data_IF_158765413177
#
_entry.id   IF_158765413177
#
_cell.length_a   1.000
_cell.length_b   1.000
_cell.length_c   1.000
_cell.angle_alpha   90.00
_cell.angle_beta   90.00
_cell.angle_gamma   90.00
#
_symmetry.space_group_name_H-M   'P 1'
#
loop_
_entity.id
_entity.type
_entity.pdbx_description
1 polymer ?
#
# COMPACT_ATOMS: atom_id res chain seq x y z
N UNK A 1 1.92 0.19 -14.98
CA UNK A 1 1.31 -0.63 -13.88
C UNK A 1 0.34 -0.62 -13.27
N UNK A 2 -0.14 -2.30 -13.06
CA UNK A 2 -1.25 -2.62 -12.64
C UNK A 2 -0.94 -3.06 -10.94
N UNK A 3 -2.13 -2.56 -10.38
CA UNK A 3 -2.08 -3.27 -9.39
C UNK A 3 -1.88 -4.57 -9.19
N UNK A 4 -1.75 -5.58 -7.69
CA UNK A 4 -1.95 -6.90 -8.00
C UNK A 4 -3.40 -7.19 -7.06
N UNK A 5 -3.91 -7.84 -7.65
CA UNK A 5 -5.46 -8.68 -7.46
C UNK A 5 -5.03 -9.59 -6.24
N UNK A 6 -5.10 -9.81 -5.39
CA UNK A 6 -5.03 -10.97 -4.14
C UNK A 6 -6.05 -11.98 -4.48
N UNK A 7 -5.71 -13.47 -4.94
CA UNK A 7 -6.69 -14.20 -4.93
C UNK A 7 -7.01 -15.28 -3.73
N UNK A 8 -6.50 -14.52 -2.14
CA UNK A 8 -6.68 -15.02 -0.88
C UNK A 8 -8.26 -15.30 -0.96
N UNK A 9 -8.56 -16.46 0.08
CA UNK A 9 -9.99 -16.79 0.20
C UNK A 9 -10.18 -15.88 1.64
N UNK A 10 -10.79 -15.11 2.14
CA UNK A 10 -11.33 -14.33 2.73
C UNK A 10 -10.61 -13.05 2.74
N UNK A 11 -9.78 -12.67 2.15
CA UNK A 11 -9.32 -11.36 1.64
C UNK A 11 -10.40 -10.83 0.72
N UNK A 12 -10.73 -9.08 1.73
CA UNK A 12 -11.41 -8.21 0.58
C UNK A 12 -10.81 -7.12 0.16
N UNK A 13 -10.75 -7.02 -1.05
CA UNK A 13 -9.96 -5.45 -1.53
C UNK A 13 -10.63 -4.55 -1.13
N UNK A 14 -10.44 -3.40 -0.35
CA UNK A 14 -10.97 -2.07 0.00
C UNK A 14 -10.62 -1.17 -1.17
N UNK A 15 -9.20 -0.54 -1.67
CA UNK A 15 -8.88 0.22 -2.42
C UNK A 15 -8.18 -0.64 -3.54
N UNK A 16 -7.67 0.34 -4.46
CA UNK A 16 -6.44 -0.13 -5.20
C UNK A 16 -6.29 1.51 -6.17
N UNK A 17 -4.71 1.65 -6.41
CA UNK A 17 -4.40 3.13 -7.74
C UNK A 17 -3.36 1.95 -8.58
N UNK A 18 -3.75 2.35 -9.69
CA UNK A 18 -2.79 2.11 -10.83
C UNK A 18 -1.96 2.99 -11.43
N UNK A 19 -0.80 2.57 -11.47
CA UNK A 19 -0.02 3.50 -12.83
C UNK A 19 0.52 5.46 -12.00
N UNK A 20 0.49 5.12 -10.61
CA UNK A 20 1.15 6.34 -9.77
C UNK A 20 2.17 6.49 -10.06
N UNK A 21 2.65 8.19 -10.36
CA UNK A 21 3.57 8.78 -10.08
C UNK A 21 4.26 9.77 -9.24
N UNK A 22 5.35 9.86 -8.91
CA UNK A 22 5.57 10.52 -7.28
C UNK A 22 4.71 10.20 -6.23
N UNK A 23 4.03 10.78 -5.66
CA UNK A 23 3.29 10.31 -4.35
C UNK A 23 1.57 10.53 -4.15
N UNK A 24 1.20 10.03 -3.70
CA UNK A 24 -0.30 10.16 -3.40
C UNK A 24 -0.99 9.36 -2.29
N UNK A 25 -1.89 10.02 -2.21
CA UNK A 25 -3.60 9.62 -1.12
C UNK A 25 -3.91 8.33 -1.55
N UNK A 26 -4.08 6.73 -0.66
CA UNK A 26 -4.45 6.00 -1.80
C UNK A 26 -6.30 6.36 -1.52
N UNK A 27 -6.60 6.48 0.05
CA UNK A 27 -7.51 6.84 0.35
C UNK A 27 -7.75 6.71 1.94
N UNK A 28 -9.18 6.74 2.33
CA UNK A 28 -9.20 6.91 3.85
C UNK A 28 -9.93 5.54 4.08
N UNK A 29 -9.96 5.01 5.08
CA UNK A 29 -10.48 3.65 5.50
C UNK A 29 -11.03 3.35 6.91
N UNK A 30 -12.33 3.18 7.07
CA UNK A 30 -13.00 2.50 8.29
C UNK A 30 -12.53 0.81 8.43
N UNK A 31 -11.83 0.81 9.57
CA UNK A 31 -11.27 -0.60 10.01
C UNK A 31 -12.19 -1.32 9.93
N UNK A 32 -12.15 -2.38 9.11
CA UNK A 32 -13.34 -3.86 9.69
C UNK A 32 -12.92 -4.89 9.99
N UNK A 33 -11.70 -5.29 9.64
CA UNK A 33 -10.79 -5.95 10.68
C UNK A 33 -9.92 -6.00 11.14
N UNK A 34 -9.05 -6.39 12.02
CA UNK A 34 -7.65 -6.31 12.77
C UNK A 34 -6.84 -6.13 12.10
N UNK A 35 -6.62 -6.37 10.72
CA UNK A 35 -5.33 -6.70 9.82
C UNK A 35 -5.40 -6.27 8.75
N UNK A 36 -4.73 -5.28 8.04
CA UNK A 36 -4.70 -5.09 6.77
C UNK A 36 -3.61 -5.03 5.98
N UNK A 37 -3.93 -5.97 4.70
CA UNK A 37 -2.71 -6.34 3.37
C UNK A 37 -2.31 -5.22 2.48
N UNK A 38 -1.34 -4.75 2.66
CA UNK A 38 -0.94 -3.28 1.25
C UNK A 38 -0.31 -4.20 0.38
N UNK A 39 -0.72 -4.35 -0.69
CA UNK A 39 0.73 -5.03 -1.96
C UNK A 39 0.87 -3.83 -2.80
N UNK A 40 2.14 -3.29 -2.87
CA UNK A 40 2.82 -2.42 -3.63
C UNK A 40 3.51 -2.93 -4.72
N UNK A 41 3.90 -2.91 -5.69
CA UNK A 41 4.56 -3.02 -6.59
C UNK A 41 5.19 -1.56 -7.14
N UNK A 42 6.50 -1.33 -7.28
CA UNK A 42 7.02 -0.34 -7.64
C UNK A 42 8.42 -0.63 -8.84
N UNK A 43 8.74 0.31 -9.70
CA UNK A 43 9.29 0.39 -10.35
C UNK A 43 10.14 1.60 -10.71
N UNK A 44 12.15 2.02 -10.30
CA UNK A 44 12.76 3.01 -10.57
C UNK A 44 13.28 2.73 -9.21
N UNK A 45 14.18 3.78 -9.09
CA UNK A 45 15.77 3.17 -8.27
C UNK A 45 14.75 4.38 -7.22
N UNK A 46 16.04 4.05 -5.79
CA UNK A 46 15.17 4.51 -4.50
C UNK A 46 13.73 3.95 -3.82
N UNK A 47 14.31 4.68 -2.18
CA UNK A 47 12.96 4.29 -1.09
C UNK A 47 11.85 4.55 -2.05
N UNK A 48 10.93 4.09 -1.63
CA UNK A 48 8.84 4.30 -1.75
C UNK A 48 8.65 4.17 -0.24
N UNK A 49 7.79 5.16 0.34
CA UNK A 49 7.27 5.25 1.40
C UNK A 49 5.99 4.17 1.73
N UNK A 50 5.21 3.27 2.75
CA UNK A 50 3.59 3.26 2.64
C UNK A 50 3.87 4.09 4.09
N UNK A 51 3.24 5.10 4.33
CA UNK A 51 2.39 5.61 5.40
C UNK A 51 1.39 5.21 5.64
N UNK A 52 0.98 5.13 6.71
CA UNK A 52 -0.60 4.64 7.26
C UNK A 52 -0.50 5.33 8.25
N UNK A 53 -1.36 6.66 8.15
CA UNK A 53 -1.55 7.30 9.68
C UNK A 53 -3.19 6.58 10.55
N UNK A 54 -2.72 6.68 11.57
CA UNK A 54 -1.92 7.08 12.53
C UNK A 54 -0.42 5.77 13.11
N UNK A 55 -0.91 4.93 12.39
CA UNK A 55 0.67 3.63 12.41
C UNK A 55 1.46 4.09 12.54
N UNK A 56 1.83 4.61 11.22
CA UNK A 56 3.52 4.97 10.80
C UNK A 56 3.96 5.10 9.36
N UNK A 57 5.16 4.90 9.33
CA UNK A 57 5.58 5.12 8.16
C UNK A 57 6.97 3.91 7.97
N UNK A 58 6.46 3.09 6.44
CA UNK A 58 7.33 2.01 6.86
C UNK A 58 8.57 2.21 4.78
N UNK A 59 8.94 2.23 5.40
CA UNK A 59 10.21 2.44 3.96
C UNK A 59 10.06 0.71 3.21
N UNK A 60 10.18 1.07 1.62
CA UNK A 60 10.76 -0.01 0.81
C UNK A 60 11.17 0.23 0.16
N UNK A 61 12.51 -0.28 -0.18
CA UNK A 61 13.38 -0.50 -1.22
C UNK A 61 12.44 -0.57 -2.63
N UNK A 62 11.97 0.12 -3.92
CA UNK A 62 11.43 -0.04 -4.57
C UNK A 62 12.19 -0.55 -5.76
N UNK A 63 13.69 -1.03 -6.06
CA UNK A 63 14.68 -1.30 -7.03
C UNK A 63 14.74 -2.85 -6.55
N UNK A 64 14.44 -3.36 -5.07
CA UNK A 64 14.64 -4.66 -4.55
C UNK A 64 12.60 -5.13 -4.16
N UNK A 65 12.10 -4.34 -4.41
CA UNK A 65 10.51 -5.04 -4.58
C UNK A 65 10.52 -4.87 -5.54
N UNK A 66 10.15 -7.21 -5.62
CA UNK A 66 9.34 -7.71 -5.94
C UNK A 66 7.97 -6.96 -7.06
N UNK A 67 7.80 -7.75 -7.93
CA UNK A 67 6.09 -7.66 -7.84
C UNK A 67 5.06 -8.33 -6.62
N UNK A 68 4.61 -7.31 -6.47
CA UNK A 68 3.57 -7.43 -5.50
C UNK A 68 4.07 -7.84 -3.90
N UNK A 69 5.21 -7.06 -3.22
CA UNK A 69 5.81 -6.56 -2.25
C UNK A 69 4.41 -6.67 -0.91
N UNK A 70 4.15 -7.73 -0.29
CA UNK A 70 2.95 -7.73 1.03
C UNK A 70 3.30 -7.46 2.23
N UNK A 71 2.91 -6.06 2.13
CA UNK A 71 2.81 -5.84 3.82
C UNK A 71 1.95 -5.72 4.69
N UNK A 72 1.71 -6.40 5.75
CA UNK A 72 0.68 -6.38 6.81
C UNK A 72 0.68 -5.55 8.12
N UNK A 73 -0.18 -5.05 8.07
CA UNK A 73 0.02 -4.04 9.51
C UNK A 73 -1.29 -4.47 10.34
N UNK A 74 -1.17 -4.11 11.49
CA UNK A 74 -2.36 -4.55 12.58
C UNK A 74 -3.07 -3.13 12.93
N UNK A 75 -4.14 -2.98 12.59
CA UNK A 75 -5.05 -1.52 12.77
C UNK A 75 -6.33 -1.99 13.99
N UNK A 76 -6.19 -2.41 14.55
CA UNK A 76 -7.11 -3.16 15.26
C UNK A 76 -7.57 -2.17 16.77
N UNK A 77 -6.92 -1.25 16.84
CA UNK A 77 -7.00 -0.10 18.18
C UNK A 77 -7.21 1.18 17.57
N UNK A 78 -7.56 1.10 16.25
CA UNK A 78 -7.92 2.50 15.57
C UNK A 78 -9.47 2.58 14.96
N UNK A 79 -10.08 3.61 15.20
CA UNK A 79 -11.40 3.39 13.99
C UNK A 79 -11.31 3.54 12.91
N UNK A 80 -10.51 4.36 11.94
CA UNK A 80 -10.11 4.32 10.50
C UNK A 80 -8.75 4.41 10.44
N UNK A 81 -7.69 4.12 8.89
CA UNK A 81 -6.58 4.82 8.93
C UNK A 81 -6.71 5.67 7.44
N UNK A 82 -5.46 6.15 7.15
CA UNK A 82 -5.53 6.40 5.47
C UNK A 82 -4.24 6.29 5.27
N UNK A 83 -4.33 5.46 4.15
CA UNK A 83 -2.94 5.28 3.61
C UNK A 83 -2.67 5.95 2.10
N UNK A 84 -1.59 6.17 2.34
CA UNK A 84 -0.50 7.56 1.49
C UNK A 84 0.73 6.75 1.19
N UNK A 85 0.85 6.58 0.04
CA UNK A 85 2.28 6.52 -0.74
C UNK A 85 2.78 7.20 -1.21
N UNK A 86 4.60 7.53 -0.67
CA UNK A 86 5.63 8.32 -0.82
C UNK A 86 6.71 7.80 -1.77
N UNK A 87 6.52 8.43 -3.46
CA UNK A 87 7.36 7.95 -3.97
C UNK A 87 8.10 9.09 -5.28
N UNK A 88 9.25 9.16 -5.50
CA UNK A 88 9.44 10.13 -6.03
C UNK A 88 9.61 10.39 -7.37
N UNK A 89 9.36 11.80 -7.89
CA UNK A 89 8.77 11.96 -9.04
C UNK A 89 8.80 10.96 -10.40
N UNK A 90 10.59 10.12 -10.17
CA UNK A 90 10.93 8.83 -11.10
C UNK A 90 10.23 8.07 -10.47
N UNK A 91 9.79 7.67 -9.84
CA UNK A 91 9.28 6.42 -9.34
C UNK A 91 7.71 6.23 -9.93
N UNK A 92 7.31 4.67 -10.56
CA UNK A 92 6.25 4.76 -10.56
C UNK A 92 5.46 3.44 -9.88
N UNK A 93 4.51 3.31 -9.30
CA UNK A 93 3.98 2.22 -8.47
C UNK A 93 2.05 2.19 -8.54
N UNK A 94 2.01 0.90 -8.64
CA UNK A 94 0.28 0.62 -7.78
C UNK A 94 0.64 -0.31 -6.51
N UNK A 95 -0.75 0.19 -6.39
CA UNK A 95 -1.17 -0.43 -4.87
C UNK A 95 -2.30 -1.26 -4.62
N UNK A 96 -2.29 -2.28 -4.27
CA UNK A 96 -3.67 -2.65 -3.20
C UNK A 96 -4.02 -2.88 -2.21
N UNK A 97 -5.34 -2.59 -1.26
CA UNK A 97 -5.41 -2.96 -0.17
C UNK A 97 -6.63 -3.64 -0.09
N UNK A 98 -6.40 -4.70 1.26
CA UNK A 98 -7.43 -5.95 1.25
C UNK A 98 -7.18 -6.03 2.78
N UNK A 99 -8.20 -6.79 3.50
CA UNK A 99 -8.46 -6.87 4.89
C UNK A 99 -9.57 -8.29 4.77
#
# INVERSE_FOLDING_TARGET
MTHYQPDLEGQRVRGFLDDVVGSAIVGQYPVQKDIVHVYLTCVGEGEIRIEIDPIGVFPLDCAATGVASANQFEVSSIPEFTLRVEGSPEQRWAVTIAE
#
